data_IF_046612692599
#
_entry.id   IF_046612692599
#
_cell.length_a   1.000
_cell.length_b   1.000
_cell.length_c   1.000
_cell.angle_alpha   90.00
_cell.angle_beta   90.00
_cell.angle_gamma   90.00
#
_symmetry.space_group_name_H-M   'P 1'
#
loop_
_entity.id
_entity.type
_entity.pdbx_description
1 polymer ?
#
# COMPACT_ATOMS: atom_id res chain seq x y z
N UNK A 1 -2.95 -18.35 3.18
CA UNK A 1 -3.84 -18.10 2.27
C UNK A 1 -2.65 -17.10 1.61
N UNK A 2 -1.93 -16.32 2.55
CA UNK A 2 -0.71 -15.87 1.51
C UNK A 2 0.08 -16.15 0.24
N UNK A 3 0.53 -17.70 0.47
CA UNK A 3 1.77 -18.12 -0.59
C UNK A 3 0.57 -17.88 -1.29
N UNK A 4 -0.67 -19.05 -1.59
CA UNK A 4 -1.66 -18.78 -3.11
C UNK A 4 -1.81 -17.61 -3.42
N UNK A 5 -2.28 -16.75 -3.15
CA UNK A 5 -2.15 -15.38 -3.52
C UNK A 5 -0.85 -14.69 -4.39
N UNK A 6 0.18 -14.88 -3.58
CA UNK A 6 1.67 -14.44 -3.76
C UNK A 6 1.75 -15.12 -5.39
N UNK A 7 1.12 -16.37 -5.30
CA UNK A 7 1.48 -18.12 -6.70
C UNK A 7 0.72 -17.17 -7.72
N UNK A 8 -0.81 -16.48 -7.57
CA UNK A 8 -1.52 -15.88 -8.39
C UNK A 8 -0.76 -14.56 -9.05
N UNK A 9 0.03 -14.32 -8.53
CA UNK A 9 0.49 -12.61 -8.95
C UNK A 9 1.34 -13.37 -9.41
N UNK A 10 2.29 -14.12 -9.44
CA UNK A 10 3.74 -14.20 -10.07
C UNK A 10 3.12 -15.13 -11.49
N UNK A 11 2.21 -14.98 -11.75
CA UNK A 11 1.30 -15.54 -12.72
C UNK A 11 1.15 -14.91 -14.07
N UNK A 12 2.11 -14.98 -15.35
CA UNK A 12 2.02 -14.01 -16.10
C UNK A 12 0.58 -13.40 -16.80
N UNK A 13 0.02 -15.18 -16.86
CA UNK A 13 -1.50 -14.95 -17.72
C UNK A 13 -2.13 -14.51 -16.57
N UNK A 14 -1.99 -14.29 -15.17
CA UNK A 14 -3.26 -13.89 -14.44
C UNK A 14 -4.01 -12.38 -15.07
N UNK A 15 -5.05 -12.04 -15.04
CA UNK A 15 -5.42 -11.06 -15.55
C UNK A 15 -6.04 -10.30 -14.39
N UNK A 16 -5.98 -10.53 -13.23
CA UNK A 16 -6.78 -9.75 -12.07
C UNK A 16 -6.08 -9.32 -11.10
N UNK A 17 -4.52 -9.13 -11.90
CA UNK A 17 -3.52 -8.69 -11.11
C UNK A 17 -3.43 -7.46 -10.01
N UNK A 18 -4.59 -7.04 -10.06
CA UNK A 18 -4.92 -5.64 -9.02
C UNK A 18 -5.35 -6.12 -7.97
N UNK A 19 -6.39 -7.25 -8.69
CA UNK A 19 -7.33 -8.19 -7.08
C UNK A 19 -6.24 -8.93 -6.41
N UNK A 20 -5.62 -9.12 -6.55
CA UNK A 20 -4.48 -9.97 -5.98
C UNK A 20 -3.56 -9.27 -5.26
N UNK A 21 -3.34 -8.21 -5.66
CA UNK A 21 -1.76 -7.00 -4.84
C UNK A 21 -3.06 -6.52 -3.65
N UNK A 22 -4.11 -6.27 -4.22
CA UNK A 22 -5.10 -6.03 -2.89
C UNK A 22 -5.23 -7.33 -1.74
N UNK A 23 -5.83 -8.13 -2.23
CA UNK A 23 -5.75 -9.41 -1.28
C UNK A 23 -4.47 -9.72 -0.61
N UNK A 24 -3.40 -9.53 -1.12
CA UNK A 24 -1.96 -9.71 -0.67
C UNK A 24 -1.80 -8.58 0.74
N UNK A 25 -2.00 -7.43 0.21
CA UNK A 25 -2.19 -6.35 0.81
C UNK A 25 -2.89 -6.33 2.05
N UNK A 26 -4.26 -6.78 2.12
CA UNK A 26 -5.17 -7.30 3.34
C UNK A 26 -4.89 -8.09 3.90
N UNK A 27 -4.13 -9.48 3.44
CA UNK A 27 -3.49 -10.61 4.19
C UNK A 27 -2.70 -9.94 4.93
N UNK A 28 -1.66 -9.66 4.52
CA UNK A 28 -0.42 -8.70 5.80
C UNK A 28 -1.04 -7.56 6.68
N UNK A 29 -1.84 -6.94 6.16
CA UNK A 29 -2.25 -6.12 7.21
C UNK A 29 -2.97 -6.08 8.51
N UNK A 30 -3.60 -7.78 7.94
CA UNK A 30 -4.25 -8.73 9.04
C UNK A 30 -3.25 -9.49 10.25
N UNK A 31 -2.33 -9.55 10.18
CA UNK A 31 -1.15 -9.98 10.70
C UNK A 31 -1.15 -11.56 9.95
N UNK A 32 -1.59 -11.99 8.54
CA UNK A 32 -1.78 -13.31 8.78
C UNK A 32 -0.18 -13.36 7.53
N UNK A 33 0.64 -12.77 7.68
CA UNK A 33 1.77 -13.46 7.24
C UNK A 33 2.88 -13.85 8.66
N UNK A 34 2.52 -15.14 8.14
CA UNK A 34 2.62 -16.21 10.09
C UNK A 34 4.43 -16.08 10.33
N UNK A 35 5.57 -15.95 9.27
CA UNK A 35 6.87 -15.88 8.97
C UNK A 35 7.21 -14.10 8.18
N UNK A 36 8.39 -13.76 8.78
CA UNK A 36 9.39 -12.58 8.00
C UNK A 36 9.50 -12.88 6.52
N UNK A 37 9.89 -14.19 6.74
CA UNK A 37 10.28 -15.11 5.44
C UNK A 37 9.22 -14.83 4.48
N UNK A 38 7.65 -15.51 4.54
CA UNK A 38 6.62 -15.36 3.97
C UNK A 38 6.04 -13.98 3.69
N UNK A 39 6.53 -12.65 5.16
CA UNK A 39 6.15 -10.78 4.68
C UNK A 39 7.16 -10.59 3.14
N UNK A 40 8.41 -10.75 3.72
CA UNK A 40 9.47 -10.67 2.87
C UNK A 40 9.23 -10.90 1.21
N UNK A 41 9.00 -12.33 1.12
CA UNK A 41 8.74 -12.77 -0.09
C UNK A 41 7.11 -12.27 -0.79
N UNK A 42 6.28 -11.80 0.07
CA UNK A 42 4.76 -11.30 -0.45
C UNK A 42 5.51 -10.45 -1.11
N UNK A 43 6.05 -9.17 -0.07
CA UNK A 43 6.50 -7.52 -0.30
C UNK A 43 7.53 -7.31 -1.99
N UNK A 44 8.15 -8.84 -1.68
CA UNK A 44 9.38 -8.80 -3.12
C UNK A 44 8.11 -8.50 -3.84
N UNK A 45 7.38 -10.08 -3.94
CA UNK A 45 6.70 -10.16 -5.24
C UNK A 45 4.79 -8.66 -5.79
N UNK A 46 4.72 -8.08 -4.65
CA UNK A 46 4.53 -7.06 -5.19
C UNK A 46 5.14 -5.53 -5.65
N UNK A 47 6.05 -5.69 -5.28
CA UNK A 47 7.58 -4.61 -5.83
C UNK A 47 7.78 -5.29 -7.48
N UNK A 48 8.02 -6.41 -7.67
CA UNK A 48 8.29 -7.17 -8.75
C UNK A 48 7.25 -6.97 -9.63
N UNK A 49 5.68 -6.60 -9.45
CA UNK A 49 4.51 -6.45 -9.93
C UNK A 49 4.44 -4.58 -10.91
N UNK A 50 5.62 -3.62 -10.26
CA UNK A 50 5.97 -2.47 -10.53
C UNK A 50 6.19 -2.61 -11.84
N UNK A 51 7.39 -3.47 -12.79
CA UNK A 51 7.32 -3.53 -13.59
C UNK A 51 6.37 -4.27 -14.62
N UNK A 52 5.23 -4.24 -14.43
CA UNK A 52 4.31 -4.96 -15.10
C UNK A 52 3.58 -4.03 -16.02
N UNK A 53 3.83 -4.12 -17.89
CA UNK A 53 3.23 -3.16 -18.36
C UNK A 53 1.72 -2.55 -18.69
N UNK A 54 0.94 -3.53 -17.62
CA UNK A 54 -0.50 -2.59 -17.26
C UNK A 54 -0.23 -1.80 -16.42
N UNK A 55 -1.27 -0.55 -16.48
CA UNK A 55 -0.96 1.07 -15.57
C UNK A 55 -1.99 0.30 -14.38
N UNK A 56 -3.02 -0.42 -14.52
CA UNK A 56 -3.89 -0.37 -13.44
C UNK A 56 -3.08 -1.42 -12.12
N UNK A 57 -2.25 -2.33 -12.67
CA UNK A 57 -1.24 -2.95 -11.89
C UNK A 57 -0.59 -2.48 -11.40
N UNK A 58 0.37 -1.27 -11.64
CA UNK A 58 1.45 -0.50 -11.42
C UNK A 58 0.93 0.34 -10.56
N UNK A 59 -0.45 1.14 -10.54
CA UNK A 59 -1.04 2.10 -9.52
C UNK A 59 -1.55 1.33 -8.02
N UNK A 60 -1.87 0.03 -8.64
CA UNK A 60 -2.31 -1.08 -7.43
C UNK A 60 -1.40 -1.49 -6.59
N UNK A 61 -0.04 -1.71 -7.08
CA UNK A 61 1.19 -2.06 -6.12
C UNK A 61 1.70 -0.85 -5.46
N UNK A 62 1.43 0.95 -5.86
CA UNK A 62 1.54 1.94 -5.66
C UNK A 62 0.97 1.87 -4.02
N UNK A 63 -0.49 1.54 -4.14
CA UNK A 63 -1.62 1.96 -3.59
C UNK A 63 -1.60 0.67 -2.12
N UNK A 64 -0.47 -0.35 -2.53
CA UNK A 64 -0.63 -1.18 -1.58
C UNK A 64 0.81 -1.34 -0.91
N UNK A 65 1.76 -0.93 -1.46
CA UNK A 65 2.99 -0.64 -1.06
C UNK A 65 2.95 0.52 0.52
N UNK A 66 2.38 1.70 -0.19
CA UNK A 66 2.04 2.69 1.02
C UNK A 66 1.02 2.20 2.03
N UNK A 67 -0.12 1.79 1.54
CA UNK A 67 -1.01 0.86 2.76
C UNK A 67 -0.06 0.51 3.70
N UNK A 68 0.61 -0.45 3.71
CA UNK A 68 1.58 -1.74 4.17
C UNK A 68 2.45 -0.73 4.86
N UNK A 69 3.23 0.41 4.34
CA UNK A 69 3.90 0.88 5.15
C UNK A 69 3.14 1.92 6.53
N UNK A 70 1.91 2.33 5.99
CA UNK A 70 1.20 2.96 7.05
C UNK A 70 0.83 2.49 8.42
N UNK A 71 0.55 1.00 7.71
CA UNK A 71 -0.50 0.14 8.62
C UNK A 71 0.49 -0.66 9.60
N UNK A 72 1.76 -1.06 9.14
CA UNK A 72 2.76 -1.76 9.96
C UNK A 72 3.62 -0.64 10.27
N UNK A 73 3.89 -1.12 11.56
CA UNK A 73 4.41 -0.09 12.67
C UNK A 73 6.12 -0.84 12.46
N UNK A 74 6.54 -1.31 13.19
CA UNK A 74 8.09 -2.00 13.66
C UNK A 74 8.23 -2.56 12.76
N UNK A 75 7.42 -3.61 12.30
CA UNK A 75 8.01 -5.00 11.44
C UNK A 75 7.87 -4.49 10.18
N UNK A 76 7.83 -3.22 9.83
CA UNK A 76 7.94 -2.08 8.35
C UNK A 76 9.44 -1.69 8.49
N UNK A 77 10.13 -1.16 9.68
CA UNK A 77 11.63 -0.05 9.62
C UNK A 77 12.93 -0.89 8.45
N UNK A 78 13.05 -2.66 8.91
CA UNK A 78 13.43 -3.07 7.73
C UNK A 78 12.95 -2.98 6.09
N UNK A 79 11.79 -3.17 5.90
CA UNK A 79 11.53 -3.28 4.50
C UNK A 79 10.70 -1.90 3.88
N UNK A 80 11.01 -0.38 5.11
CA UNK A 80 10.68 0.96 4.63
C UNK A 80 11.22 1.58 3.60
N UNK A 81 12.54 1.36 4.00
CA UNK A 81 13.91 1.60 2.79
C UNK A 81 12.89 0.99 1.32
N UNK A 82 12.83 -0.15 1.12
CA UNK A 82 12.73 -0.55 -0.06
C UNK A 82 11.26 -0.52 -0.19
N UNK A 83 10.19 -0.07 0.34
CA UNK A 83 8.50 0.46 0.21
C UNK A 83 8.72 1.56 -0.38
N UNK A 84 9.66 2.76 -0.26
CA UNK A 84 10.10 4.21 -0.16
C UNK A 84 10.58 3.60 -1.19
N UNK A 85 12.23 3.51 -1.44
CA UNK A 85 12.61 3.30 -2.86
C UNK A 85 11.46 2.63 -4.20
N UNK A 86 10.67 1.59 -3.61
CA UNK A 86 10.24 1.28 -4.67
C UNK A 86 9.07 2.75 -5.26
N UNK A 87 8.82 3.26 -4.01
CA UNK A 87 7.29 4.47 -4.92
C UNK A 87 7.74 5.41 -5.45
N UNK A 88 9.25 5.49 -4.55
CA UNK A 88 10.16 7.06 -5.63
C UNK A 88 10.61 6.92 -7.16
N UNK A 89 11.08 4.84 -7.68
CA UNK A 89 10.88 4.81 -9.09
C UNK A 89 9.41 4.77 -9.45
N UNK A 90 8.35 4.90 -9.04
CA UNK A 90 7.28 4.58 -9.93
C UNK A 90 6.72 6.44 -10.11
N UNK A 91 7.08 7.76 -9.40
CA UNK A 91 6.91 9.19 -9.36
C UNK A 91 6.78 9.43 -10.56
N UNK A 92 7.95 8.87 -11.66
CA UNK A 92 7.45 9.37 -13.03
C UNK A 92 7.17 8.62 -13.68
N UNK A 93 6.42 7.42 -13.28
CA UNK A 93 5.48 6.87 -14.45
C UNK A 93 5.29 7.78 -15.29
N UNK A 94 4.79 6.98 -16.76
CA UNK A 94 3.98 8.06 -17.80
C UNK A 94 3.15 7.78 -17.73
N UNK A 95 2.15 7.38 -16.94
CA UNK A 95 0.53 7.34 -16.31
C UNK A 95 0.53 8.52 -15.10
N UNK A 96 -0.72 9.43 -15.91
CA UNK A 96 -0.66 10.30 -14.79
C UNK A 96 -2.09 10.00 -13.50
N UNK A 97 -2.39 9.02 -13.75
CA UNK A 97 -3.17 8.32 -12.51
C UNK A 97 -1.86 7.73 -11.29
N UNK A 98 -1.16 7.02 -12.49
CA UNK A 98 0.21 6.51 -10.93
C UNK A 98 0.79 7.37 -10.23
N UNK A 99 1.27 8.77 -11.48
CA UNK A 99 2.18 9.23 -10.73
C UNK A 99 1.11 10.12 -9.54
N UNK A 100 0.00 10.58 -9.76
CA UNK A 100 -1.03 11.43 -8.89
C UNK A 100 -1.20 10.34 -7.94
N UNK A 101 -1.35 9.19 -7.48
CA UNK A 101 -1.48 8.23 -6.68
C UNK A 101 -0.34 7.99 -5.94
N UNK A 102 0.69 7.97 -6.54
CA UNK A 102 1.95 7.93 -5.76
C UNK A 102 3.29 9.25 -4.98
N UNK A 103 2.12 10.52 -5.71
CA UNK A 103 2.54 11.73 -5.09
C UNK A 103 1.44 11.64 -3.49
N UNK A 104 0.34 11.31 -3.50
CA UNK A 104 -0.80 11.36 -2.78
C UNK A 104 0.06 10.53 -1.60
N UNK A 105 -0.12 9.46 -1.60
CA UNK A 105 0.55 8.32 -0.90
C UNK A 105 2.13 8.37 -0.02
N UNK A 106 2.91 8.67 -0.79
CA UNK A 106 3.71 9.64 -0.31
C UNK A 106 4.21 10.69 0.76
N UNK A 107 3.09 11.99 0.23
CA UNK A 107 2.95 12.69 1.22
C UNK A 107 2.21 12.25 2.53
N UNK A 108 1.22 11.50 2.18
CA UNK A 108 0.25 10.70 3.27
C UNK A 108 0.51 9.94 4.19
N UNK A 109 2.25 9.17 3.62
CA UNK A 109 3.53 8.98 4.30
C UNK A 109 4.17 9.62 5.36
N UNK A 110 4.75 10.72 4.89
CA UNK A 110 5.78 11.74 5.14
C UNK A 110 4.67 12.19 6.50
N UNK A 111 3.53 12.36 6.21
CA UNK A 111 3.20 13.68 7.26
C UNK A 111 2.38 12.72 8.64
N UNK A 112 2.17 10.96 7.77
CA UNK A 112 2.20 10.12 9.15
C UNK A 112 3.32 9.98 9.98
N UNK A 113 4.42 9.90 9.60
CA UNK A 113 5.82 9.50 9.89
C UNK A 113 6.23 11.12 10.94
N UNK A 114 5.81 12.15 10.30
CA UNK A 114 6.19 12.95 11.45
C UNK A 114 5.01 13.28 12.57
N UNK A 115 4.08 13.36 12.22
CA UNK A 115 2.44 12.81 13.02
C UNK A 115 3.77 11.54 14.31
N UNK A 116 3.61 10.21 13.98
CA UNK A 116 4.36 9.53 14.75
C UNK A 116 5.55 10.14 15.64
N UNK A 117 6.65 10.71 14.78
CA UNK A 117 8.21 11.76 16.00
C UNK A 117 6.96 12.43 16.76
N UNK A 118 6.40 13.37 16.04
CA UNK A 118 6.19 14.19 17.82
C UNK A 118 4.85 13.42 18.35
N UNK A 119 4.05 12.48 18.09
CA UNK A 119 4.04 11.46 19.39
C UNK A 119 4.71 10.98 20.22
N UNK A 120 6.08 10.42 19.64
CA UNK A 120 6.87 9.56 20.90
C UNK A 120 7.61 11.01 21.47
N UNK A 121 7.57 12.17 20.79
CA UNK A 121 8.00 13.94 22.02
C UNK A 121 7.46 14.00 22.72
N UNK A 122 6.01 14.30 22.50
CA UNK A 122 5.57 14.36 23.50
C UNK A 122 4.18 13.22 24.35
N UNK A 123 4.72 11.73 23.84
CA UNK A 123 4.50 10.82 25.00
C UNK A 123 5.18 10.69 26.05
N UNK A 124 6.25 11.80 26.55
CA UNK A 124 6.74 11.62 27.52
C UNK A 124 5.28 11.84 29.13
N UNK A 125 4.54 12.00 28.25
CA UNK A 125 3.29 12.38 29.05
C UNK A 125 1.81 11.64 28.74
N UNK A 126 1.82 9.74 29.02
CA UNK A 126 0.52 9.72 29.78
C UNK A 126 -0.59 8.85 28.77
N UNK A 127 -0.12 7.51 28.75
CA UNK A 127 -1.48 6.52 28.96
C UNK A 127 -1.80 6.32 27.26
N UNK A 128 -1.86 5.21 27.00
CA UNK A 128 -2.54 3.74 25.94
C UNK A 128 -4.07 4.60 25.50
N UNK A 129 -4.13 4.96 24.27
CA UNK A 129 -5.39 4.67 23.80
C UNK A 129 -5.54 5.62 22.43
N UNK A 130 -4.74 6.38 21.94
CA UNK A 130 -5.32 7.59 20.98
C UNK A 130 -4.15 6.52 19.24
N UNK A 131 -3.54 5.98 19.77
CA UNK A 131 -2.93 5.13 18.20
C UNK A 131 -3.36 4.48 17.61
N UNK A 132 -5.14 3.83 18.05
CA UNK A 132 -5.73 2.57 17.00
C UNK A 132 -6.50 3.45 16.13
N UNK A 133 -7.19 4.50 16.78
CA UNK A 133 -8.39 5.38 16.42
C UNK A 133 -7.88 6.32 15.34
N UNK A 134 -6.32 6.72 15.02
CA UNK A 134 -6.09 7.46 14.03
C UNK A 134 -5.51 6.65 12.47
N UNK A 135 -4.80 5.63 12.39
CA UNK A 135 -4.86 4.57 11.94
C UNK A 135 -6.16 3.91 11.48
N UNK A 136 -7.64 3.87 12.14
CA UNK A 136 -8.51 3.76 11.64
C UNK A 136 -8.91 4.92 10.71
N UNK A 137 -9.50 6.28 11.15
CA UNK A 137 -9.34 7.66 10.47
C UNK A 137 -9.03 7.10 8.97
N UNK A 138 -7.90 7.09 8.72
CA UNK A 138 -7.22 6.91 7.55
C UNK A 138 -7.68 5.73 6.72
N UNK A 139 -7.80 4.78 7.26
CA UNK A 139 -8.07 3.64 7.11
C UNK A 139 -9.66 3.91 6.07
N UNK A 140 -10.63 4.59 6.73
CA UNK A 140 -11.64 5.07 5.90
C UNK A 140 -11.27 5.76 4.39
N UNK A 141 -10.09 6.72 4.51
CA UNK A 141 -9.95 7.74 3.78
C UNK A 141 -9.33 6.68 2.67
N UNK A 142 -8.57 5.83 2.74
CA UNK A 142 -8.56 5.02 1.28
C UNK A 142 -9.28 4.22 1.14
N UNK A 143 -10.41 4.24 1.73
CA UNK A 143 -11.37 3.18 1.19
C UNK A 143 -12.62 3.99 0.41
N UNK A 144 -12.42 5.52 0.79
CA UNK A 144 -13.09 6.52 0.10
C UNK A 144 -12.39 6.78 -1.38
N UNK A 145 -11.10 6.83 -1.02
CA UNK A 145 -10.60 7.18 -2.45
C UNK A 145 -10.21 5.93 -3.46
N UNK A 146 -10.63 4.75 -3.20
CA UNK A 146 -10.78 3.43 -4.12
C UNK A 146 -12.31 3.75 -4.54
N UNK A 147 -13.04 3.68 -3.34
CA UNK A 147 -14.73 3.88 -3.93
C UNK A 147 -14.94 4.78 -5.10
N UNK A 148 -13.96 6.34 -5.01
CA UNK A 148 -13.87 7.44 -6.19
C UNK A 148 -13.63 6.93 -7.36
N UNK A 149 -13.05 6.06 -7.53
CA UNK A 149 -11.97 5.95 -8.87
C UNK A 149 -13.04 4.66 -9.56
N UNK A 150 -13.71 4.05 -8.83
CA UNK A 150 -15.24 3.06 -9.74
C UNK A 150 -15.64 3.52 -10.32
N UNK A 151 -16.41 4.89 -10.07
CA UNK A 151 -17.65 5.49 -10.67
C UNK A 151 -17.72 6.40 -11.76
N UNK A 152 -15.75 6.58 -12.13
CA UNK A 152 -15.53 7.17 -13.13
C UNK A 152 -15.68 6.86 -14.51
N UNK A 153 -16.21 5.42 -15.49
CA UNK A 153 -16.37 5.10 -16.47
C UNK A 153 -17.63 4.93 -17.23
N UNK A 154 -18.47 5.70 -16.99
CA UNK A 154 -19.92 5.88 -17.87
C UNK A 154 -20.19 7.13 -18.89
N UNK A 155 -18.68 7.49 -19.61
CA UNK A 155 -19.52 8.72 -20.38
C UNK A 155 -19.72 7.86 -21.90
N UNK A 156 -20.86 7.86 -22.12
CA UNK A 156 -21.39 8.17 -23.21
C UNK A 156 -21.39 8.48 -24.19
N UNK A 157 -21.67 6.99 -25.02
CA UNK A 157 -22.02 6.61 -26.07
C UNK A 157 -23.55 7.34 -26.71
N UNK A 158 -23.82 8.32 -27.52
CA UNK A 158 -24.92 8.81 -28.21
C UNK A 158 -24.77 9.32 -29.21
#
# INVERSE_FOLDING_TARGET
MLVRAVKLLKNLHFMAKPAAIDLIRSIIQAEGASTEQALSSALTSIMDALNSTDWNTRKAVSLALSSIAISSGYLVTSFRNSCLRSLECSKFDKVKPVRDTIIYMQFSCEKLFQGLILLNHEAGSSTKEQIPKRFHTMRLTYDATTKIEVDGDEDGGG
#
